data_IF_803576642153
#
_entry.id   IF_803576642153
#
_cell.length_a   1.000
_cell.length_b   1.000
_cell.length_c   1.000
_cell.angle_alpha   90.00
_cell.angle_beta   90.00
_cell.angle_gamma   90.00
#
_symmetry.space_group_name_H-M   'P 1'
#
loop_
_entity.id
_entity.type
_entity.pdbx_description
1 polymer ?
#
# COMPACT_ATOMS: atom_id res chain seq x y z
N UNK A 1 -27.51 -47.11 27.45
CA UNK A 1 -27.01 -46.40 26.44
C UNK A 1 -27.61 -45.71 25.51
N UNK A 2 -28.30 -46.52 24.36
CA UNK A 2 -29.19 -46.08 23.05
C UNK A 2 -30.05 -44.79 23.52
N UNK A 3 -30.91 -44.92 24.65
CA UNK A 3 -31.60 -43.73 24.33
C UNK A 3 -30.82 -42.29 25.03
N UNK A 4 -29.51 -42.39 25.04
CA UNK A 4 -28.41 -41.43 25.32
C UNK A 4 -28.04 -41.01 24.50
N UNK A 5 -27.25 -42.10 23.53
CA UNK A 5 -26.64 -41.93 21.75
C UNK A 5 -28.06 -41.27 21.29
N UNK A 6 -29.44 -41.75 21.96
CA UNK A 6 -30.26 -41.09 20.19
C UNK A 6 -30.93 -39.56 20.43
N UNK A 7 -30.77 -39.42 21.72
CA UNK A 7 -30.84 -37.90 22.62
C UNK A 7 -29.57 -36.84 22.03
N UNK A 8 -28.64 -37.60 22.13
CA UNK A 8 -27.24 -36.84 21.81
C UNK A 8 -27.53 -37.07 20.17
N UNK A 9 -27.84 -37.56 19.29
CA UNK A 9 -27.76 -37.48 17.46
C UNK A 9 -29.10 -36.47 17.85
N UNK A 10 -29.99 -36.51 18.33
CA UNK A 10 -31.40 -35.38 18.16
C UNK A 10 -31.00 -34.03 18.46
N UNK A 11 -30.02 -34.08 19.84
CA UNK A 11 -29.73 -32.37 20.08
C UNK A 11 -28.29 -31.76 18.95
N UNK A 12 -27.65 -32.95 18.44
CA UNK A 12 -26.63 -32.35 17.75
C UNK A 12 -27.65 -32.20 16.10
N UNK A 13 -28.48 -32.81 15.95
CA UNK A 13 -29.50 -32.53 15.04
C UNK A 13 -30.00 -31.12 15.01
N UNK A 14 -30.56 -30.70 15.79
CA UNK A 14 -30.89 -29.56 16.54
C UNK A 14 -30.20 -28.31 16.42
N UNK A 15 -29.20 -28.79 16.99
CA UNK A 15 -27.93 -27.83 16.98
C UNK A 15 -27.35 -27.47 15.51
N UNK A 16 -27.25 -28.81 14.75
CA UNK A 16 -26.98 -28.41 12.99
C UNK A 16 -28.02 -27.53 12.66
N UNK A 17 -29.03 -27.79 12.58
CA UNK A 17 -30.38 -26.77 12.16
C UNK A 17 -30.13 -25.54 12.41
N UNK A 18 -29.51 -24.77 13.73
CA UNK A 18 -29.38 -23.36 14.23
C UNK A 18 -28.48 -23.28 13.58
N UNK A 19 -27.39 -23.98 13.23
CA UNK A 19 -26.13 -23.72 12.45
C UNK A 19 -26.38 -23.34 10.89
N UNK A 20 -27.11 -24.33 10.44
CA UNK A 20 -27.55 -24.09 9.23
C UNK A 20 -28.23 -22.53 8.76
N UNK A 21 -27.81 -21.88 7.87
CA UNK A 21 -27.51 -20.15 7.36
C UNK A 21 -29.32 -19.73 7.50
N UNK A 22 -30.66 -20.48 7.77
CA UNK A 22 -31.60 -20.66 7.83
C UNK A 22 -32.25 -19.35 9.00
N UNK A 23 -31.77 -19.36 9.89
CA UNK A 23 -32.46 -17.94 10.39
C UNK A 23 -32.12 -17.94 11.82
N UNK A 24 -31.64 -16.62 12.42
CA UNK A 24 -30.56 -15.89 13.34
C UNK A 24 -29.49 -15.88 13.41
N UNK A 25 -29.16 -14.33 13.30
CA UNK A 25 -27.76 -13.83 13.44
C UNK A 25 -27.30 -14.01 14.76
N UNK A 26 -26.00 -14.99 14.52
CA UNK A 26 -24.85 -14.59 15.44
C UNK A 26 -25.05 -12.80 15.84
N UNK A 27 -24.86 -12.35 16.70
CA UNK A 27 -24.06 -10.94 16.58
C UNK A 27 -22.27 -11.26 17.16
N UNK A 28 -21.77 -11.12 16.20
CA UNK A 28 -19.99 -10.65 16.80
C UNK A 28 -20.01 -9.69 17.76
N UNK A 29 -19.66 -9.83 19.24
CA UNK A 29 -19.04 -9.00 20.49
C UNK A 29 -19.02 -7.84 19.64
N UNK A 30 -19.22 -6.43 19.75
CA UNK A 30 -19.33 -5.18 19.58
C UNK A 30 -17.84 -4.48 20.02
N UNK A 31 -17.32 -5.49 21.36
CA UNK A 31 -15.81 -5.47 21.70
C UNK A 31 -14.63 -5.63 21.16
N UNK A 32 -14.91 -6.22 19.87
CA UNK A 32 -13.75 -6.59 19.40
C UNK A 32 -13.41 -5.58 18.47
N UNK A 33 -14.35 -4.70 17.92
CA UNK A 33 -14.13 -3.51 17.32
C UNK A 33 -14.21 -2.05 18.08
N UNK A 34 -13.70 -1.87 19.63
CA UNK A 34 -13.83 -0.82 20.15
C UNK A 34 -12.04 -0.46 19.42
N UNK A 35 -11.26 -0.23 19.55
CA UNK A 35 -9.85 -0.74 18.99
C UNK A 35 -9.82 0.46 17.70
N UNK A 36 -10.45 -0.38 17.27
CA UNK A 36 -10.47 0.30 15.45
C UNK A 36 -11.52 1.33 15.68
N UNK A 37 -12.74 1.83 16.37
CA UNK A 37 -13.82 2.62 16.34
C UNK A 37 -13.15 4.26 16.97
N UNK A 38 -12.61 3.52 18.20
CA UNK A 38 -11.23 4.52 18.78
C UNK A 38 -9.98 4.99 17.84
N UNK A 39 -9.57 4.28 16.94
CA UNK A 39 -8.31 4.95 16.46
C UNK A 39 -9.07 5.48 14.72
N UNK A 40 -9.97 5.10 14.46
CA UNK A 40 -10.89 5.71 13.51
C UNK A 40 -11.27 7.06 13.50
N UNK A 41 -11.87 7.39 15.21
CA UNK A 41 -12.35 8.70 15.27
C UNK A 41 -11.00 9.64 15.68
N UNK A 42 -10.19 9.32 16.12
CA UNK A 42 -8.75 9.81 16.06
C UNK A 42 -8.26 10.18 14.51
N UNK A 43 -8.37 9.59 13.75
CA UNK A 43 -7.98 10.05 12.58
C UNK A 43 -9.25 10.78 11.52
N UNK A 44 -10.34 11.02 11.96
CA UNK A 44 -11.53 11.35 11.95
C UNK A 44 -10.91 13.01 12.28
N UNK A 45 -10.55 12.92 14.12
CA UNK A 45 -10.21 14.45 14.20
C UNK A 45 -9.34 15.05 14.00
N UNK A 46 -7.79 14.40 13.58
CA UNK A 46 -6.70 15.20 13.06
C UNK A 46 -7.06 15.38 11.22
N UNK A 47 -8.09 14.63 10.93
CA UNK A 47 -8.48 14.97 9.61
C UNK A 47 -8.84 16.20 9.56
N UNK A 48 -10.04 16.71 11.06
CA UNK A 48 -10.70 17.46 10.89
C UNK A 48 -10.10 18.87 11.28
N UNK A 49 -8.60 18.82 11.92
CA UNK A 49 -8.00 19.33 12.38
C UNK A 49 -7.22 19.85 11.08
N UNK A 50 -6.87 19.19 10.09
CA UNK A 50 -6.20 19.83 9.43
C UNK A 50 -6.91 20.81 8.55
N UNK A 51 -8.07 20.00 7.87
CA UNK A 51 -9.29 21.12 6.71
C UNK A 51 -9.22 22.27 7.79
N UNK A 52 -9.68 22.36 9.26
CA UNK A 52 -9.58 23.91 9.56
C UNK A 52 -8.41 24.31 9.32
N UNK A 53 -7.24 23.90 9.65
CA UNK A 53 -5.99 24.71 9.42
C UNK A 53 -5.57 25.42 8.15
N UNK A 54 -5.83 24.44 7.02
CA UNK A 54 -5.84 24.50 5.56
C UNK A 54 -6.78 25.59 4.80
N UNK A 55 -8.31 25.18 5.02
CA UNK A 55 -9.50 25.58 4.45
C UNK A 55 -9.80 27.04 5.58
N UNK A 56 -10.05 27.24 6.80
CA UNK A 56 -10.64 27.69 7.29
C UNK A 56 -9.69 29.07 8.26
N UNK A 57 -8.69 28.55 8.27
CA UNK A 57 -7.62 29.12 8.76
C UNK A 57 -5.99 29.49 8.40
N UNK A 58 -6.09 28.72 6.97
CA UNK A 58 -5.01 29.02 6.02
C UNK A 58 -4.88 30.28 5.04
N UNK A 59 -3.80 29.75 4.20
CA UNK A 59 -3.80 30.95 2.90
C UNK A 59 -5.06 30.55 1.72
N UNK A 60 -5.51 29.53 1.91
CA UNK A 60 -6.70 29.03 1.25
C UNK A 60 -8.04 29.86 1.33
N UNK A 61 -8.30 30.67 2.53
CA UNK A 61 -9.62 31.31 3.40
C UNK A 61 -9.66 32.40 2.05
N UNK A 62 -8.62 33.24 1.44
CA UNK A 62 -8.41 34.56 0.58
C UNK A 62 -8.97 34.09 -0.85
N UNK A 63 -8.79 32.94 -0.89
CA UNK A 63 -9.81 32.74 -2.10
C UNK A 63 -11.52 32.71 -2.41
N UNK A 64 -11.89 32.75 -1.27
CA UNK A 64 -13.01 32.90 -1.28
C UNK A 64 -13.63 34.36 -0.48
N UNK A 65 -12.78 35.01 0.07
CA UNK A 65 -12.99 36.45 0.56
C UNK A 65 -12.66 37.48 -0.49
N UNK A 66 -12.02 37.12 -1.74
CA UNK A 66 -11.18 38.24 -2.84
C UNK A 66 -12.52 38.61 -3.87
N UNK A 67 -13.43 37.85 -3.80
CA UNK A 67 -14.74 38.22 -4.54
C UNK A 67 -15.93 38.85 -3.91
N UNK A 68 -15.36 39.20 -2.61
CA UNK A 68 -16.75 40.28 -2.26
C UNK A 68 -16.06 41.55 -1.44
N UNK A 69 -14.58 41.74 -1.09
CA UNK A 69 -14.01 43.10 -0.43
C UNK A 69 -13.02 43.32 -0.80
N UNK A 70 -12.58 44.13 -2.62
CA UNK A 70 -11.68 44.64 -2.47
C UNK A 70 -11.58 46.08 -3.11
N UNK A 71 -12.64 46.99 -2.34
CA UNK A 71 -13.33 48.23 -2.42
C UNK A 71 -12.14 48.67 -1.22
N UNK A 72 -11.57 49.53 -1.44
CA UNK A 72 -10.96 50.12 -0.59
C UNK A 72 -10.06 50.12 0.27
N UNK A 73 -8.44 51.20 0.54
CA UNK A 73 -7.37 51.09 1.07
C UNK A 73 -6.10 50.39 0.23
N UNK A 74 -5.21 50.31 -0.09
CA UNK A 74 -4.51 52.01 -0.31
C UNK A 74 -4.23 52.18 -1.18
N UNK A 75 -4.02 53.25 -1.93
CA UNK A 75 -3.45 54.18 -2.85
C UNK A 75 -3.69 53.47 -4.21
N UNK A 76 -4.25 53.70 -4.88
CA UNK A 76 -4.44 53.46 -6.19
C UNK A 76 -4.00 54.13 -7.22
N UNK A 77 -3.92 55.48 -6.97
CA UNK A 77 -2.73 56.69 -7.97
C UNK A 77 -1.21 56.09 -7.58
N UNK A 78 -0.99 55.35 -6.59
CA UNK A 78 0.68 55.62 -6.23
C UNK A 78 0.89 54.05 -7.36
N UNK A 79 0.12 53.31 -6.71
CA UNK A 79 0.14 52.00 -8.10
C UNK A 79 0.25 51.88 -9.34
N UNK A 80 -1.03 52.71 -9.78
CA UNK A 80 -0.80 53.59 -11.09
C UNK A 80 0.60 54.06 -11.63
N UNK A 81 0.39 55.46 -10.67
CA UNK A 81 1.64 55.64 -11.50
C UNK A 81 3.23 55.19 -11.40
N UNK A 82 3.02 54.03 -10.48
CA UNK A 82 4.45 52.61 -10.30
C UNK A 82 4.49 52.42 -11.30
N UNK A 83 3.43 51.58 -11.34
CA UNK A 83 2.91 50.83 -12.83
C UNK A 83 3.10 51.77 -14.36
N UNK A 84 2.53 52.54 -14.23
CA UNK A 84 3.18 53.93 -15.15
C UNK A 84 4.64 54.37 -15.48
N UNK A 85 4.97 54.34 -14.53
CA UNK A 85 6.60 54.34 -14.56
C UNK A 85 7.42 53.36 -14.96
N UNK A 86 7.06 52.12 -14.27
CA UNK A 86 7.55 50.79 -14.52
C UNK A 86 7.55 50.52 -16.36
N UNK A 87 6.20 50.74 -16.44
CA UNK A 87 5.95 50.09 -18.30
C UNK A 87 6.43 50.99 -18.59
N UNK A 88 6.70 52.85 -18.69
CA UNK A 88 7.73 53.42 -19.58
C UNK A 88 9.02 53.23 -19.19
N UNK A 89 9.69 52.49 -17.84
CA UNK A 89 11.19 52.21 -17.89
C UNK A 89 11.20 50.56 -18.54
N UNK A 90 10.08 49.67 -18.50
CA UNK A 90 10.59 49.04 -19.35
C UNK A 90 10.34 48.82 -20.97
N UNK A 91 9.33 49.51 -21.16
CA UNK A 91 9.63 49.54 -22.51
C UNK A 91 10.84 50.31 -23.03
N UNK A 92 11.18 51.34 -22.41
CA UNK A 92 12.69 51.71 -22.84
C UNK A 92 13.46 51.24 -22.75
N UNK A 93 13.71 50.09 -21.54
CA UNK A 93 14.76 49.37 -21.92
C UNK A 93 15.08 48.36 -22.69
N UNK A 94 13.70 47.78 -22.82
CA UNK A 94 13.72 46.59 -23.57
C UNK A 94 13.71 47.31 -25.37
N UNK A 95 13.46 48.14 -25.32
CA UNK A 95 13.67 49.34 -26.94
C UNK A 95 15.39 49.42 -26.92
N UNK A 96 16.14 49.55 -25.38
CA UNK A 96 17.48 49.82 -25.66
C UNK A 96 18.26 48.66 -26.02
N UNK A 97 17.54 47.44 -25.19
CA UNK A 97 18.28 46.11 -25.49
C UNK A 97 17.96 45.65 -26.93
N UNK A 98 17.19 45.43 -27.51
CA UNK A 98 16.43 45.57 -29.14
C UNK A 98 17.88 46.58 -29.74
N UNK A 99 17.89 47.65 -29.58
CA UNK A 99 19.02 48.84 -30.50
C UNK A 99 20.30 48.30 -30.03
N UNK A 100 20.61 47.52 -28.98
CA UNK A 100 21.67 47.29 -28.80
C UNK A 100 22.08 46.06 -29.12
N UNK A 101 20.78 45.26 -29.54
CA UNK A 101 21.20 44.04 -30.54
C UNK A 101 21.31 44.27 -32.03
N UNK A 102 20.72 45.14 -32.39
CA UNK A 102 20.50 45.65 -33.62
C UNK A 102 21.48 45.86 -34.17
N UNK A 103 22.22 46.42 -33.42
CA UNK A 103 23.53 47.35 -33.33
C UNK A 103 24.96 46.52 -33.50
N UNK A 104 25.02 45.19 -32.81
CA UNK A 104 25.86 44.12 -32.30
C UNK A 104 25.88 43.41 -33.55
N UNK A 105 24.43 43.17 -34.16
CA UNK A 105 24.52 42.19 -35.15
C UNK A 105 24.55 43.03 -36.80
N UNK A 106 24.97 44.34 -36.65
CA UNK A 106 25.50 45.50 -37.46
C UNK A 106 26.74 45.28 -37.66
N UNK A 107 27.48 45.50 -36.12
CA UNK A 107 29.00 45.29 -36.06
C UNK A 107 29.53 44.03 -36.66
N UNK A 108 28.91 42.46 -36.19
CA UNK A 108 29.10 41.28 -36.41
C UNK A 108 29.31 41.29 -38.02
N UNK A 109 28.11 41.69 -38.58
CA UNK A 109 27.56 41.84 -40.21
C UNK A 109 28.75 42.12 -40.76
N UNK A 110 29.43 43.86 -40.60
CA UNK A 110 30.46 44.09 -40.68
C UNK A 110 31.98 43.70 -40.43
N UNK A 111 32.38 43.22 -39.53
CA UNK A 111 33.19 42.43 -39.15
C UNK A 111 33.50 41.04 -40.25
N UNK A 112 32.31 40.30 -40.03
CA UNK A 112 32.42 38.98 -41.27
C UNK A 112 32.67 39.62 -42.56
N UNK A 113 32.62 40.52 -43.51
CA UNK A 113 32.64 41.13 -44.72
C UNK A 113 34.02 41.51 -44.36
N UNK A 114 34.57 42.07 -43.41
CA UNK A 114 35.87 42.79 -43.69
C UNK A 114 36.94 41.11 -43.01
N UNK A 115 36.42 40.22 -42.78
CA UNK A 115 36.81 38.62 -42.39
C UNK A 115 36.81 38.26 -43.94
N UNK A 116 35.96 38.26 -44.67
CA UNK A 116 35.45 37.72 -45.54
C UNK A 116 36.23 38.78 -47.03
N UNK A 117 36.49 39.53 -47.00
CA UNK A 117 37.60 40.68 -47.34
C UNK A 117 39.10 40.35 -47.30
N UNK A 118 39.41 40.04 -46.02
CA UNK A 118 40.89 39.83 -45.62
C UNK A 118 41.30 38.35 -46.39
N UNK A 119 40.28 37.34 -45.93
CA UNK A 119 40.48 36.19 -46.84
C UNK A 119 40.51 35.88 -47.84
N UNK A 120 40.01 36.86 -48.86
CA UNK A 120 40.00 37.27 -50.34
C UNK A 120 41.41 37.78 -50.76
N UNK A 121 41.75 39.15 -49.63
CA UNK A 121 42.96 39.63 -49.74
C UNK A 121 44.08 38.90 -49.62
N UNK A 122 44.13 37.63 -48.65
CA UNK A 122 45.18 36.75 -48.44
C UNK A 122 45.30 35.89 -49.98
N UNK A 123 44.07 35.79 -50.80
CA UNK A 123 44.21 35.25 -52.21
C UNK A 123 44.37 35.68 -53.49
N UNK A 124 44.61 37.51 -52.73
CA UNK A 124 44.42 38.60 -53.97
C UNK A 124 46.21 38.74 -54.12
N UNK A 125 47.15 37.80 -54.36
CA UNK A 125 48.49 38.40 -54.77
C UNK A 125 48.56 39.08 -56.07
N UNK A 126 48.14 39.02 -57.23
CA UNK A 126 48.17 39.74 -58.25
C UNK A 126 47.02 40.18 -59.14
N UNK A 127 46.08 41.31 -58.83
CA UNK A 127 45.57 42.23 -60.12
C UNK A 127 45.55 43.73 -60.25
N UNK A 128 45.57 44.20 -61.08
CA UNK A 128 45.79 45.53 -61.64
C UNK A 128 44.88 46.63 -60.74
N UNK A 129 45.50 47.83 -60.49
CA UNK A 129 44.92 49.02 -59.91
C UNK A 129 43.82 49.52 -60.19
N UNK A 130 43.78 49.81 -61.47
CA UNK A 130 42.89 50.16 -62.13
C UNK A 130 40.83 49.13 -61.89
N UNK A 131 41.08 47.93 -61.77
CA UNK A 131 40.49 46.94 -61.83
C UNK A 131 39.88 47.03 -59.87
N UNK A 132 40.65 47.39 -59.30
CA UNK A 132 40.64 47.42 -57.83
C UNK A 132 40.03 49.00 -57.34
N UNK A 133 40.34 50.02 -58.24
CA UNK A 133 39.36 51.12 -58.14
C UNK A 133 38.37 50.89 -58.73
N UNK A 134 37.51 50.49 -59.57
CA UNK A 134 36.17 50.30 -60.28
C UNK A 134 35.80 49.43 -59.64
N UNK A 135 36.26 48.01 -58.58
CA UNK A 135 35.37 46.97 -57.79
C UNK A 135 34.84 48.47 -56.46
N UNK A 136 35.87 49.19 -55.99
CA UNK A 136 35.68 49.43 -55.10
C UNK A 136 34.87 50.76 -55.06
N UNK A 137 34.74 51.75 -56.30
CA UNK A 137 33.15 52.40 -56.29
C UNK A 137 31.78 51.64 -56.67
N UNK A 138 32.25 50.30 -57.26
CA UNK A 138 30.85 49.63 -57.31
C UNK A 138 30.37 49.29 -55.54
N UNK A 139 31.14 48.96 -55.16
CA UNK A 139 31.13 48.52 -53.48
C UNK A 139 30.95 49.48 -52.81
N UNK A 140 31.36 50.71 -53.15
CA UNK A 140 30.81 51.92 -52.53
C UNK A 140 29.65 52.47 -52.52
N UNK A 141 28.68 52.11 -53.74
CA UNK A 141 27.54 52.45 -54.42
C UNK A 141 26.53 51.06 -53.64
N UNK A 142 27.40 50.46 -53.74
CA UNK A 142 26.08 48.97 -52.80
C UNK A 142 26.69 49.13 -51.66
N UNK A 143 26.95 49.41 -50.98
CA UNK A 143 26.91 49.65 -49.56
C UNK A 143 26.20 51.16 -49.22
N UNK A 144 26.13 52.25 -50.42
CA UNK A 144 25.46 53.43 -49.73
C UNK A 144 23.96 52.54 -50.16
N UNK A 145 23.17 51.51 -51.28
CA UNK A 145 22.43 51.10 -51.17
C UNK A 145 21.44 50.24 -50.04
N UNK A 146 22.74 49.24 -49.84
CA UNK A 146 22.65 48.44 -47.81
C UNK A 146 22.31 49.27 -46.91
N UNK A 147 22.92 50.33 -46.96
CA UNK A 147 22.82 51.37 -45.91
C UNK A 147 21.37 52.10 -45.92
N UNK A 148 20.71 52.19 -47.05
CA UNK A 148 19.53 52.84 -47.59
C UNK A 148 18.59 51.88 -47.04
N UNK A 149 18.83 50.69 -47.72
CA UNK A 149 17.65 49.42 -47.22
C UNK A 149 17.88 49.57 -46.11
N UNK A 150 18.93 49.26 -44.87
CA UNK A 150 19.08 49.07 -43.61
C UNK A 150 18.15 50.13 -42.68
N UNK A 151 18.49 51.31 -43.43
CA UNK A 151 17.89 52.49 -42.56
C UNK A 151 16.66 52.35 -42.68
N UNK A 152 16.06 52.35 -43.77
CA UNK A 152 14.59 51.66 -44.09
C UNK A 152 13.98 50.91 -43.05
N UNK A 153 14.48 49.38 -43.28
CA UNK A 153 14.02 48.70 -42.00
C UNK A 153 14.04 48.66 -40.61
N UNK A 154 15.21 49.77 -40.11
CA UNK A 154 14.97 50.07 -39.01
C UNK A 154 13.88 51.28 -38.68
N UNK A 155 13.80 51.79 -39.50
CA UNK A 155 13.05 53.19 -39.54
C UNK A 155 11.23 52.57 -39.73
N UNK A 156 11.05 51.89 -40.22
CA UNK A 156 9.37 51.09 -40.61
C UNK A 156 9.14 50.31 -40.16
N UNK A 157 9.48 48.93 -40.03
CA UNK A 157 9.81 47.40 -39.72
C UNK A 157 9.79 47.28 -38.02
N UNK A 158 11.39 47.61 -37.96
CA UNK A 158 11.58 47.37 -36.16
C UNK A 158 11.03 48.21 -35.61
N UNK A 159 10.33 49.49 -35.92
CA UNK A 159 10.17 51.03 -34.93
C UNK A 159 8.27 50.30 -35.04
N UNK A 160 7.32 49.69 -36.22
CA UNK A 160 6.38 49.07 -36.16
C UNK A 160 6.00 47.55 -35.49
N UNK A 161 6.79 46.96 -35.38
CA UNK A 161 6.71 45.58 -34.53
C UNK A 161 7.29 45.77 -33.24
N UNK A 162 8.45 47.49 -32.74
CA UNK A 162 8.42 47.67 -31.30
C UNK A 162 7.05 48.13 -31.01
N UNK A 163 6.37 49.49 -31.63
CA UNK A 163 5.02 49.27 -31.29
C UNK A 163 3.81 48.45 -30.96
N UNK A 164 4.03 47.23 -31.84
CA UNK A 164 3.23 46.01 -31.69
C UNK A 164 3.65 45.39 -29.89
N UNK A 165 4.96 45.08 -30.10
CA UNK A 165 5.25 44.65 -29.16
C UNK A 165 4.70 45.48 -27.67
N UNK A 166 4.94 46.72 -27.87
CA UNK A 166 4.55 47.63 -26.22
C UNK A 166 2.69 47.48 -26.62
N UNK A 167 2.13 47.15 -27.35
CA UNK A 167 0.94 47.00 -27.02
C UNK A 167 0.47 45.72 -26.76
N UNK A 168 1.30 44.40 -26.89
CA UNK A 168 1.34 43.18 -26.20
C UNK A 168 2.01 42.97 -24.84
N UNK A 169 3.38 43.79 -24.70
CA UNK A 169 2.99 43.84 -23.82
C UNK A 169 2.49 44.43 -21.99
N UNK A 170 1.16 44.77 -22.36
CA UNK A 170 0.26 45.02 -21.52
C UNK A 170 -0.55 43.47 -21.39
N UNK A 171 -0.78 43.18 -22.55
CA UNK A 171 -0.98 41.50 -22.11
C UNK A 171 -0.41 40.90 -21.26
N UNK A 172 0.61 40.70 -21.74
CA UNK A 172 1.65 40.03 -20.51
C UNK A 172 1.35 40.19 -18.76
N UNK A 173 1.17 41.59 -18.57
CA UNK A 173 0.89 41.47 -17.14
C UNK A 173 -0.44 40.73 -16.77
N UNK A 174 -1.48 40.93 -17.54
CA UNK A 174 -2.31 39.87 -17.21
C UNK A 174 -2.49 38.64 -17.15
N UNK A 175 -1.77 38.57 -18.37
CA UNK A 175 -1.16 36.78 -18.42
C UNK A 175 -1.04 36.20 -17.46
N UNK A 176 0.42 36.93 -16.69
CA UNK A 176 0.86 36.98 -15.24
C UNK A 176 -0.13 36.52 -13.58
N UNK A 177 -0.75 37.39 -14.11
CA UNK A 177 -2.27 37.90 -12.63
C UNK A 177 -3.16 36.76 -12.91
N UNK A 178 -3.53 36.35 -14.21
CA UNK A 178 -4.31 34.56 -14.50
C UNK A 178 -3.66 33.84 -14.28
N UNK A 179 -2.29 33.37 -14.43
CA UNK A 179 -1.60 32.25 -13.82
C UNK A 179 -1.38 32.54 -12.62
N UNK A 180 -1.05 33.13 -11.62
CA UNK A 180 -1.31 32.95 -10.27
C UNK A 180 -2.56 33.04 -9.55
N UNK A 181 -3.70 33.24 -10.24
CA UNK A 181 -5.52 32.97 -9.78
C UNK A 181 -5.52 31.51 -10.29
N UNK A 182 -4.81 30.64 -11.37
CA UNK A 182 -5.37 29.42 -11.88
C UNK A 182 -3.71 28.66 -11.12
N UNK A 183 -2.79 29.05 -10.56
CA UNK A 183 -2.14 28.48 -9.75
C UNK A 183 -2.24 28.25 -7.93
N UNK A 184 -3.03 28.92 -7.98
CA UNK A 184 -4.13 28.95 -6.78
C UNK A 184 -5.18 28.45 -6.78
N UNK A 185 -6.05 28.35 -7.51
CA UNK A 185 -6.79 27.36 -7.90
C UNK A 185 -6.53 25.75 -7.96
N UNK A 186 -5.31 25.13 -8.48
CA UNK A 186 -4.88 24.39 -8.61
C UNK A 186 -4.47 23.93 -7.58
N UNK A 187 -3.45 24.62 -6.69
CA UNK A 187 -3.56 24.39 -5.58
C UNK A 187 -4.73 24.04 -4.16
N UNK A 188 -5.74 24.70 -4.69
CA UNK A 188 -7.07 24.36 -3.79
C UNK A 188 -7.64 23.17 -4.42
N UNK A 189 -7.94 22.77 -5.33
CA UNK A 189 -7.76 21.05 -6.23
C UNK A 189 -7.48 20.52 -5.80
N UNK A 190 -6.26 20.56 -5.69
CA UNK A 190 -4.96 19.84 -5.17
C UNK A 190 -4.80 19.56 -3.46
N UNK A 191 -5.56 20.44 -3.21
CA UNK A 191 -5.64 19.75 -1.88
C UNK A 191 -6.85 19.29 -1.31
N UNK A 192 -7.74 19.64 -2.08
CA UNK A 192 -9.09 19.27 -1.98
C UNK A 192 -8.92 17.55 -2.30
N UNK A 193 -8.56 17.17 -3.36
CA UNK A 193 -8.60 16.05 -4.09
C UNK A 193 -7.47 14.76 -2.93
N UNK A 194 -6.51 15.70 -2.40
CA UNK A 194 -5.93 15.08 -1.08
C UNK A 194 -7.11 14.47 -0.21
N UNK A 195 -7.64 15.41 0.72
CA UNK A 195 -8.76 15.07 1.51
C UNK A 195 -9.79 14.56 1.10
N UNK A 196 -10.44 14.38 -0.17
CA UNK A 196 -11.32 13.30 -0.20
C UNK A 196 -10.52 12.06 -0.86
N UNK A 197 -9.01 12.04 -1.16
CA UNK A 197 -8.19 10.55 -0.73
C UNK A 197 -8.37 10.28 0.48
N UNK A 198 -8.10 11.06 1.43
CA UNK A 198 -8.31 10.45 2.94
C UNK A 198 -9.20 9.41 3.51
N UNK A 199 -10.78 10.61 2.46
CA UNK A 199 -12.04 10.07 3.04
C UNK A 199 -12.78 8.78 2.40
N UNK A 200 -12.07 8.83 1.28
CA UNK A 200 -11.86 7.32 0.57
C UNK A 200 -11.74 6.32 1.29
N UNK A 201 -10.24 6.16 1.69
CA UNK A 201 -9.84 5.03 2.22
C UNK A 201 -10.02 5.01 3.49
N UNK A 202 -10.56 5.81 4.14
CA UNK A 202 -11.16 5.76 5.36
C UNK A 202 -12.72 4.98 5.41
N UNK A 203 -13.61 4.82 4.37
CA UNK A 203 -14.73 4.38 4.00
C UNK A 203 -14.00 3.27 3.49
N UNK A 204 -13.18 3.05 2.75
CA UNK A 204 -12.92 1.65 1.85
C UNK A 204 -12.25 0.70 2.98
N UNK A 205 -11.28 1.30 3.88
CA UNK A 205 -10.85 0.16 5.04
C UNK A 205 -12.35 -0.08 6.23
N UNK A 206 -13.39 0.87 6.40
CA UNK A 206 -14.51 0.29 6.85
C UNK A 206 -15.62 -0.73 6.66
N UNK A 207 -15.26 -0.67 5.02
CA UNK A 207 -15.81 -1.50 3.43
C UNK A 207 -15.08 -2.85 4.12
N UNK A 208 -13.66 -3.16 3.92
CA UNK A 208 -13.16 -3.86 4.04
C UNK A 208 -13.23 -4.81 4.94
N UNK A 209 -13.63 -3.91 6.22
CA UNK A 209 -13.30 -4.65 7.56
C UNK A 209 -15.07 -5.13 7.65
N UNK A 210 -15.82 -4.42 7.24
CA UNK A 210 -17.39 -5.24 7.37
C UNK A 210 -17.23 -6.15 6.53
N UNK A 211 -16.97 -6.44 5.26
CA UNK A 211 -17.01 -7.59 4.57
C UNK A 211 -16.11 -8.53 4.85
N UNK A 212 -15.04 -8.73 5.52
CA UNK A 212 -14.01 -9.72 6.38
C UNK A 212 -14.49 -10.26 7.41
N UNK A 213 -15.56 -9.33 8.35
CA UNK A 213 -16.46 -9.62 9.19
C UNK A 213 -18.13 -10.82 8.54
N UNK A 214 -17.96 -9.85 7.82
CA UNK A 214 -19.09 -11.01 6.87
C UNK A 214 -18.53 -12.42 6.47
N UNK A 215 -17.03 -12.71 6.02
CA UNK A 215 -16.69 -13.26 5.46
C UNK A 215 -16.22 -14.62 6.76
N UNK A 216 -15.72 -14.13 7.52
CA UNK A 216 -15.18 -15.03 8.84
C UNK A 216 -16.52 -14.99 9.72
N UNK A 217 -17.69 -14.68 9.73
CA UNK A 217 -18.90 -15.13 10.31
C UNK A 217 -19.44 -16.37 9.30
N UNK A 218 -19.33 -15.92 8.57
CA UNK A 218 -19.45 -17.19 7.28
C UNK A 218 -19.20 -18.56 7.31
N UNK A 219 -17.54 -18.78 7.49
CA UNK A 219 -16.71 -19.26 7.41
C UNK A 219 -17.10 -19.88 8.98
N UNK A 220 -16.77 -19.45 10.16
CA UNK A 220 -17.03 -20.02 11.40
C UNK A 220 -17.99 -20.57 11.48
N UNK A 221 -19.60 -20.02 11.03
CA UNK A 221 -21.09 -20.69 10.88
C UNK A 221 -20.66 -22.25 10.19
N UNK A 222 -19.93 -22.04 8.20
CA UNK A 222 -19.83 -23.36 7.87
C UNK A 222 -19.15 -24.11 8.47
N UNK A 223 -18.10 -23.95 9.41
CA UNK A 223 -16.95 -24.85 9.70
C UNK A 223 -17.76 -25.44 10.85
N UNK A 224 -18.26 -24.88 11.75
CA UNK A 224 -19.54 -25.28 12.81
C UNK A 224 -20.27 -26.34 12.59
N UNK A 225 -20.84 -26.26 11.59
CA UNK A 225 -21.89 -26.56 10.69
C UNK A 225 -21.79 -28.40 9.93
N UNK A 226 -20.23 -28.22 9.35
CA UNK A 226 -19.94 -29.43 8.84
C UNK A 226 -19.13 -29.81 10.22
N UNK A 227 -18.58 -29.49 11.11
CA UNK A 227 -18.45 -30.53 12.66
C UNK A 227 -19.32 -31.47 12.67
N UNK A 228 -20.62 -30.45 13.08
CA UNK A 228 -21.59 -31.03 13.82
C UNK A 228 -22.31 -31.77 13.04
N UNK A 229 -21.83 -31.66 11.21
CA UNK A 229 -22.72 -32.39 10.64
C UNK A 229 -21.92 -33.94 10.37
N UNK A 230 -20.57 -33.82 10.49
CA UNK A 230 -19.55 -34.89 10.64
C UNK A 230 -20.24 -36.23 12.23
N UNK A 231 -20.04 -35.38 12.98
CA UNK A 231 -20.73 -36.13 14.64
C UNK A 231 -22.07 -36.40 14.32
N UNK A 232 -23.03 -36.05 13.48
CA UNK A 232 -24.46 -36.42 13.41
C UNK A 232 -24.28 -37.55 12.13
N UNK A 233 -23.38 -37.70 11.08
CA UNK A 233 -23.15 -39.17 10.67
C UNK A 233 -22.74 -39.78 11.36
N UNK A 234 -21.62 -39.76 12.68
CA UNK A 234 -20.59 -40.67 13.20
C UNK A 234 -21.77 -41.30 13.79
N UNK A 235 -22.71 -40.18 14.74
CA UNK A 235 -23.60 -40.84 15.74
C UNK A 235 -24.66 -41.65 15.23
N UNK A 236 -25.34 -41.04 14.04
CA UNK A 236 -26.14 -42.18 13.12
C UNK A 236 -25.64 -44.00 12.56
N UNK A 237 -23.93 -43.22 12.27
CA UNK A 237 -23.68 -44.86 12.19
C UNK A 237 -23.36 -45.69 13.12
N UNK A 238 -23.30 -45.32 14.88
CA UNK A 238 -22.84 -46.36 15.43
C UNK A 238 -24.38 -46.64 16.03
N UNK A 239 -25.71 -45.70 16.02
CA UNK A 239 -26.75 -45.56 16.29
C UNK A 239 -27.35 -47.40 14.86
N UNK A 240 -26.94 -46.92 13.60
CA UNK A 240 -27.76 -48.25 13.03
C UNK A 240 -26.32 -49.51 13.23
N UNK A 241 -24.91 -49.33 13.44
CA UNK A 241 -24.31 -50.30 14.44
C UNK A 241 -25.01 -51.32 15.52
N UNK A 242 -25.41 -50.21 16.19
CA UNK A 242 -26.17 -51.10 18.16
C UNK A 242 -27.15 -51.77 17.05
N UNK A 243 -28.26 -50.85 16.59
CA UNK A 243 -29.77 -51.59 16.03
C UNK A 243 -29.19 -53.00 15.45
N UNK A 244 -28.60 -53.18 14.20
CA UNK A 244 -27.98 -54.51 13.97
C UNK A 244 -27.68 -55.61 14.72
N UNK A 245 -26.71 -55.12 15.86
CA UNK A 245 -26.53 -55.96 16.93
C UNK A 245 -27.70 -56.44 17.64
N UNK A 246 -28.69 -55.23 18.09
CA UNK A 246 -29.80 -55.79 18.75
C UNK A 246 -30.73 -56.82 18.04
N UNK A 247 -30.82 -56.81 16.40
CA UNK A 247 -31.76 -57.25 15.91
C UNK A 247 -31.11 -58.80 15.39
N UNK A 248 -29.73 -59.14 15.74
CA UNK A 248 -28.62 -60.19 16.07
C UNK A 248 -29.60 -61.07 17.45
N UNK A 249 -29.23 -60.03 18.44
CA UNK A 249 -29.58 -60.61 19.79
C UNK A 249 -30.95 -60.86 19.54
N UNK A 250 -31.87 -60.27 19.21
CA UNK A 250 -32.99 -60.53 18.97
C UNK A 250 -33.32 -61.91 17.86
N UNK A 251 -32.67 -62.06 17.18
CA UNK A 251 -32.60 -63.24 16.10
C UNK A 251 -32.13 -64.59 17.13
N UNK A 252 -31.33 -64.49 18.05
CA UNK A 252 -30.79 -65.58 18.55
C UNK A 252 -31.62 -65.77 20.11
N UNK A 253 -32.25 -64.59 20.47
CA UNK A 253 -33.39 -65.17 21.47
C UNK A 253 -34.73 -65.49 21.10
N UNK A 254 -35.17 -65.41 19.94
CA UNK A 254 -35.68 -66.29 19.18
C UNK A 254 -35.36 -67.53 18.35
N UNK A 255 -34.22 -68.11 18.04
CA UNK A 255 -33.76 -68.83 17.77
C UNK A 255 -33.57 -70.27 18.94
N UNK A 256 -33.07 -69.26 19.91
CA UNK A 256 -32.81 -70.12 21.44
C UNK A 256 -34.97 -70.18 22.26
N UNK A 257 -35.44 -69.64 22.08
CA UNK A 257 -36.72 -69.77 22.05
C UNK A 257 -37.52 -71.30 21.01
N UNK A 258 -36.36 -71.62 19.90
CA UNK A 258 -37.31 -72.41 18.80
C UNK A 258 -36.56 -74.03 19.29
N UNK A 259 -35.10 -73.53 20.11
CA UNK A 259 -34.39 -75.04 20.43
C UNK A 259 -34.95 -75.89 21.28
N UNK A 260 -36.22 -75.48 21.87
CA UNK A 260 -36.38 -76.41 22.98
C UNK A 260 -37.46 -77.23 22.60
N UNK A 261 -37.15 -78.49 22.16
CA UNK A 261 -37.79 -80.26 21.87
C UNK A 261 -36.40 -81.22 21.63
N UNK A 262 -35.61 -81.21 22.50
CA UNK A 262 -35.21 -82.69 23.09
C UNK A 262 -34.29 -83.19 23.68
N UNK A 263 -35.15 -83.83 24.81
CA UNK A 263 -34.25 -84.21 26.08
C UNK A 263 -34.88 -83.95 27.71
N UNK A 264 -35.70 -84.15 27.92
CA UNK A 264 -36.19 -83.75 29.38
C UNK A 264 -35.05 -84.11 30.80
N UNK A 265 -34.85 -83.20 31.45
CA UNK A 265 -34.40 -83.75 33.04
C UNK A 265 -34.79 -84.08 33.57
N UNK A 266 -34.95 -84.94 34.73
CA UNK A 266 -36.35 -85.46 35.34
C UNK A 266 -35.88 -84.63 36.78
N UNK A 267 -37.54 -84.16 37.04
CA UNK A 267 -37.58 -83.38 38.55
C UNK A 267 -37.10 -83.50 39.73
N UNK A 268 -36.06 -84.81 40.06
CA UNK A 268 -35.79 -84.91 41.28
C UNK A 268 -34.26 -84.42 41.65
N UNK A 269 -33.69 -83.98 40.48
CA UNK A 269 -32.20 -83.87 40.15
C UNK A 269 -31.93 -82.61 40.44
N UNK A 270 -31.85 -82.23 42.09
CA UNK A 270 -31.30 -80.98 42.72
C UNK A 270 -30.21 -80.31 42.39
N UNK A 271 -29.50 -80.92 41.84
CA UNK A 271 -28.12 -80.73 41.79
C UNK A 271 -27.60 -79.77 40.39
N UNK A 272 -28.49 -80.26 39.49
CA UNK A 272 -28.88 -79.64 37.62
C UNK A 272 -29.32 -78.85 38.07
N UNK A 273 -30.56 -78.46 38.70
CA UNK A 273 -31.53 -77.40 39.25
C UNK A 273 -30.58 -76.08 39.99
N UNK A 274 -29.94 -76.96 40.98
CA UNK A 274 -28.44 -75.66 42.05
C UNK A 274 -27.97 -74.56 40.73
N UNK A 275 -27.58 -75.71 39.65
CA UNK A 275 -26.19 -74.82 38.61
C UNK A 275 -27.05 -74.37 37.77
N UNK A 276 -28.32 -74.80 36.99
CA UNK A 276 -29.28 -73.44 36.38
C UNK A 276 -29.25 -72.60 37.32
N UNK A 277 -29.87 -73.02 38.36
CA UNK A 277 -30.18 -71.18 39.04
C UNK A 277 -28.68 -70.43 39.19
N UNK A 278 -27.67 -71.32 39.29
CA UNK A 278 -26.47 -70.23 39.63
C UNK A 278 -26.23 -69.81 37.93
N UNK A 279 -26.15 -70.81 36.77
CA UNK A 279 -26.57 -70.10 36.05
C UNK A 279 -27.38 -68.76 35.37
N UNK A 280 -28.37 -69.06 35.88
CA UNK A 280 -29.89 -68.54 35.32
C UNK A 280 -29.97 -67.23 36.34
N UNK A 281 -29.13 -66.31 36.87
CA UNK A 281 -28.68 -65.24 37.80
C UNK A 281 -29.39 -63.95 37.45
N UNK A 282 -30.04 -63.49 38.08
CA UNK A 282 -31.40 -62.38 37.71
C UNK A 282 -31.67 -61.38 36.27
N UNK A 283 -31.91 -61.98 35.38
CA UNK A 283 -31.91 -60.82 34.07
C UNK A 283 -33.74 -60.22 34.69
N UNK A 284 -34.17 -59.25 35.29
CA UNK A 284 -34.94 -58.88 35.74
C UNK A 284 -36.16 -58.30 34.77
N UNK A 285 -36.61 -59.62 33.87
CA UNK A 285 -37.91 -60.19 33.70
C UNK A 285 -38.54 -60.97 34.10
N UNK A 286 -39.88 -60.99 34.48
CA UNK A 286 -40.94 -61.85 34.65
C UNK A 286 -41.49 -62.55 33.73
N UNK A 287 -40.46 -63.57 32.55
CA UNK A 287 -41.12 -64.30 31.61
C UNK A 287 -40.97 -65.55 32.62
N UNK A 288 -41.95 -66.30 32.33
CA UNK A 288 -42.26 -67.72 32.96
C UNK A 288 -41.27 -68.75 32.85
N UNK A 289 -40.29 -68.98 33.45
CA UNK A 289 -39.11 -69.84 33.48
C UNK A 289 -39.55 -71.24 33.02
N UNK A 290 -39.31 -71.85 31.49
CA UNK A 290 -39.39 -72.89 31.39
C UNK A 290 -38.85 -74.32 32.39
N UNK A 291 -39.80 -75.15 32.94
CA UNK A 291 -39.86 -75.79 34.12
C UNK A 291 -38.43 -77.11 33.56
N UNK A 292 -38.13 -77.04 32.87
CA UNK A 292 -37.25 -78.35 31.97
C UNK A 292 -36.18 -77.89 31.24
N UNK A 293 -34.78 -77.98 31.32
CA UNK A 293 -33.62 -78.18 31.40
C UNK A 293 -33.17 -78.92 30.51
N UNK A 294 -32.43 -79.21 29.62
CA UNK A 294 -31.85 -80.15 28.87
C UNK A 294 -29.81 -80.21 29.39
N UNK A 295 -29.23 -81.44 29.81
CA UNK A 295 -28.25 -81.66 30.97
C UNK A 295 -27.19 -81.42 29.73
N UNK A 296 -27.15 -81.42 28.47
CA UNK A 296 -25.98 -81.09 27.32
C UNK A 296 -26.04 -79.71 27.25
N UNK A 297 -27.45 -79.31 26.71
CA UNK A 297 -27.03 -77.26 27.05
C UNK A 297 -26.74 -76.68 28.26
N UNK A 298 -26.57 -77.26 29.60
CA UNK A 298 -25.77 -76.36 30.34
C UNK A 298 -24.66 -76.82 30.55
N UNK A 299 -23.53 -78.00 29.77
CA UNK A 299 -22.84 -78.50 29.94
C UNK A 299 -22.12 -77.93 28.36
N UNK A 300 -22.48 -77.11 27.62
CA UNK A 300 -22.56 -76.27 26.49
C UNK A 300 -22.53 -75.03 26.74
N UNK A 301 -23.19 -74.50 27.81
CA UNK A 301 -23.32 -72.85 28.31
C UNK A 301 -22.10 -72.84 29.11
N UNK A 302 -21.63 -74.53 30.26
CA UNK A 302 -20.96 -73.98 30.84
C UNK A 302 -19.36 -73.77 30.37
N UNK A 303 -18.93 -74.93 29.24
CA UNK A 303 -17.90 -74.66 28.21
C UNK A 303 -17.64 -73.69 27.75
N UNK A 304 -18.76 -72.58 26.75
CA UNK A 304 -18.41 -71.60 26.25
C UNK A 304 -18.31 -70.59 27.28
N UNK A 305 -18.40 -70.07 28.38
CA UNK A 305 -18.37 -69.58 29.38
C UNK A 305 -17.11 -69.78 29.83
N UNK A 306 -16.33 -70.80 30.15
CA UNK A 306 -14.94 -71.29 30.41
C UNK A 306 -14.23 -70.96 29.37
N UNK A 307 -14.93 -70.74 28.34
CA UNK A 307 -13.82 -70.65 26.80
C UNK A 307 -13.43 -69.28 26.64
N UNK A 308 -14.92 -68.41 27.06
CA UNK A 308 -15.00 -66.16 27.22
C UNK A 308 -13.59 -66.29 28.37
N UNK A 309 -14.05 -66.76 29.61
CA UNK A 309 -13.21 -66.61 30.59
C UNK A 309 -11.67 -66.83 30.14
N UNK A 310 -11.31 -67.47 29.72
CA UNK A 310 -9.67 -68.04 29.17
C UNK A 310 -9.32 -67.11 28.00
N UNK A 311 -10.38 -66.57 27.19
CA UNK A 311 -9.91 -65.50 26.26
C UNK A 311 -10.04 -64.26 26.83
N UNK A 312 -11.27 -63.46 28.25
CA UNK A 312 -10.97 -62.50 28.87
C UNK A 312 -9.61 -62.38 29.38
N UNK A 313 -8.96 -63.37 29.92
CA UNK A 313 -8.08 -63.21 31.05
C UNK A 313 -6.87 -63.25 29.89
N UNK A 314 -6.46 -64.23 28.81
CA UNK A 314 -5.18 -63.92 27.55
C UNK A 314 -5.27 -62.19 26.96
N UNK A 315 -6.68 -61.50 27.12
CA UNK A 315 -6.90 -60.35 26.76
C UNK A 315 -5.58 -59.32 27.44
N UNK A 316 -6.79 -59.71 29.01
CA UNK A 316 -6.32 -58.95 30.34
C UNK A 316 -4.46 -58.98 30.21
N UNK A 317 -3.85 -60.62 30.21
CA UNK A 317 -2.65 -61.00 30.80
C UNK A 317 -1.41 -60.61 28.83
N UNK A 318 -2.12 -60.61 28.47
CA UNK A 318 -1.42 -60.28 27.10
C UNK A 318 -1.49 -59.12 25.96
N UNK A 319 -2.58 -58.64 25.84
CA UNK A 319 -3.01 -57.84 24.58
C UNK A 319 -2.81 -56.54 25.38
N UNK A 320 -3.68 -56.21 26.55
CA UNK A 320 -3.25 -55.06 27.02
C UNK A 320 -1.95 -54.22 27.17
N UNK A 321 -1.43 -55.29 27.92
CA UNK A 321 0.16 -54.33 28.72
C UNK A 321 0.87 -54.70 26.83
N UNK A 322 0.90 -55.87 25.97
CA UNK A 322 1.35 -54.72 24.85
C UNK A 322 1.00 -54.04 24.28
N UNK A 323 -0.16 -53.73 24.08
CA UNK A 323 -0.62 -52.52 23.95
C UNK A 323 -0.43 -50.82 24.76
N UNK A 324 -0.25 -51.19 25.58
CA UNK A 324 0.38 -49.99 27.23
C UNK A 324 1.80 -49.58 26.34
N UNK A 325 2.74 -51.12 26.50
CA UNK A 325 3.65 -50.76 26.20
C UNK A 325 4.08 -50.10 24.78
N UNK A 326 3.36 -50.82 23.77
CA UNK A 326 3.99 -49.80 22.22
C UNK A 326 3.44 -48.41 22.42
N UNK A 327 1.85 -48.05 23.13
CA UNK A 327 1.62 -46.70 23.35
C UNK A 327 2.72 -45.52 24.29
N UNK A 328 3.07 -46.28 25.47
CA UNK A 328 4.60 -45.52 26.13
C UNK A 328 5.57 -45.80 25.39
N UNK A 329 6.07 -46.51 24.38
CA UNK A 329 7.41 -46.09 23.36
C UNK A 329 7.31 -45.38 22.59
N UNK A 330 5.98 -44.99 21.99
CA UNK A 330 5.70 -43.71 20.89
C UNK A 330 5.58 -42.34 21.59
N UNK A 331 4.78 -42.85 22.94
CA UNK A 331 5.10 -41.47 23.60
C UNK A 331 6.58 -41.01 23.92
N UNK A 332 7.35 -41.96 24.45
CA UNK A 332 8.66 -41.95 24.66
C UNK A 332 9.37 -41.55 23.46
N UNK A 333 9.32 -42.23 22.18
CA UNK A 333 9.57 -41.19 21.10
C UNK A 333 9.38 -39.58 20.63
N UNK A 334 8.20 -39.45 20.96
CA UNK A 334 7.68 -38.43 20.82
C UNK A 334 8.33 -37.00 21.75
N UNK A 335 8.57 -37.66 22.82
CA UNK A 335 9.47 -36.88 23.97
C UNK A 335 11.02 -36.17 23.63
N UNK A 336 11.07 -37.57 22.75
CA UNK A 336 12.73 -37.76 22.38
C UNK A 336 13.25 -36.82 21.47
N UNK A 337 11.77 -37.05 20.67
CA UNK A 337 12.04 -36.07 19.28
C UNK A 337 11.50 -34.78 19.62
N UNK A 338 10.83 -34.00 20.81
CA UNK A 338 10.68 -32.79 21.27
C UNK A 338 12.20 -32.64 21.86
N UNK A 339 12.71 -33.26 22.61
CA UNK A 339 13.79 -33.30 23.47
C UNK A 339 15.23 -33.05 22.43
N UNK A 340 15.38 -33.24 21.24
CA UNK A 340 15.72 -33.06 19.99
C UNK A 340 15.87 -31.80 19.31
N UNK A 341 14.56 -31.43 19.63
CA UNK A 341 14.06 -30.40 19.06
C UNK A 341 14.62 -29.21 19.98
N UNK A 342 14.41 -29.28 21.31
CA UNK A 342 15.17 -28.53 22.45
C UNK A 342 16.32 -28.49 23.11
N UNK A 343 16.85 -29.68 22.36
CA UNK A 343 18.37 -29.66 23.10
C UNK A 343 19.59 -29.49 21.63
N UNK A 344 19.17 -28.60 20.79
CA UNK A 344 20.24 -27.69 20.02
C UNK A 344 20.52 -26.61 20.96
N UNK A 345 21.66 -26.80 21.24
CA UNK A 345 22.48 -25.60 21.97
C UNK A 345 21.91 -24.06 21.66
N UNK A 346 21.24 -23.45 22.50
CA UNK A 346 21.24 -21.62 22.15
C UNK A 346 22.35 -21.45 22.36
N UNK A 347 23.23 -20.82 21.54
CA UNK A 347 23.61 -19.85 21.26
C UNK A 347 23.09 -18.77 20.83
N UNK A 348 22.70 -17.85 21.87
CA UNK A 348 22.39 -16.39 22.07
C UNK A 348 22.00 -15.73 20.93
N UNK A 349 21.31 -16.17 19.92
CA UNK A 349 20.36 -15.67 19.04
C UNK A 349 18.69 -15.53 19.34
N UNK A 350 17.98 -15.05 19.20
CA UNK A 350 16.47 -14.74 19.34
C UNK A 350 15.92 -15.60 18.03
N UNK A 351 15.21 -16.89 18.15
CA UNK A 351 14.58 -17.51 17.61
C UNK A 351 13.62 -16.85 16.32
N UNK A 352 14.62 -16.67 15.15
CA UNK A 352 14.02 -16.29 14.28
C UNK A 352 12.85 -17.73 13.31
N UNK A 353 11.19 -16.74 13.72
CA UNK A 353 10.55 -17.53 13.21
C UNK A 353 10.42 -17.24 11.38
N UNK A 354 10.90 -17.54 11.06
CA UNK A 354 11.05 -16.86 9.41
C UNK A 354 10.95 -17.99 9.01
N UNK A 355 10.52 -18.60 7.97
CA UNK A 355 10.45 -19.87 6.43
C UNK A 355 11.75 -19.26 6.06
N UNK A 356 12.67 -20.50 5.81
CA UNK A 356 14.12 -19.98 5.33
C UNK A 356 13.64 -19.19 3.66
N UNK A 357 13.10 -18.96 2.40
CA UNK A 357 12.66 -18.80 1.62
C UNK A 357 12.30 -17.24 2.22
N UNK A 358 11.79 -16.47 2.69
CA UNK A 358 11.44 -15.33 3.26
C UNK A 358 12.65 -14.80 4.13
N UNK A 359 13.56 -15.90 4.68
CA UNK A 359 14.71 -14.74 4.82
C UNK A 359 15.80 -14.15 4.19
N UNK A 360 15.85 -14.89 2.75
CA UNK A 360 16.77 -14.21 1.54
C UNK A 360 15.73 -12.78 0.83
N UNK A 361 14.69 -12.95 1.03
CA UNK A 361 13.57 -11.95 0.59
C UNK A 361 13.94 -10.94 1.67
N UNK A 362 13.99 -10.81 2.91
CA UNK A 362 14.03 -10.10 4.02
C UNK A 362 15.84 -9.33 3.99
N UNK A 363 16.49 -9.74 3.78
CA UNK A 363 17.94 -9.46 2.93
C UNK A 363 17.89 -8.84 2.34
N UNK A 364 17.62 -9.31 0.82
CA UNK A 364 17.54 -8.86 -0.37
C UNK A 364 16.54 -7.54 -0.31
N UNK A 365 15.22 -7.28 0.71
CA UNK A 365 14.66 -6.26 0.68
C UNK A 365 15.54 -5.07 1.84
N UNK A 366 16.26 -5.64 2.92
CA UNK A 366 17.04 -4.64 3.75
C UNK A 366 18.07 -4.22 2.51
N UNK A 367 19.06 -4.96 2.10
CA UNK A 367 19.98 -4.42 1.14
C UNK A 367 19.30 -3.37 0.00
N UNK A 368 18.01 -3.51 -0.10
CA UNK A 368 17.34 -2.13 -1.16
C UNK A 368 17.42 -1.29 -0.30
N UNK A 369 16.78 -1.18 0.90
CA UNK A 369 16.64 -0.20 1.73
C UNK A 369 17.57 0.62 2.12
N UNK A 370 18.97 -0.04 2.45
CA UNK A 370 19.88 0.30 2.55
C UNK A 370 20.59 1.25 1.25
N UNK A 371 20.51 0.53 0.17
CA UNK A 371 20.85 1.69 -0.98
C UNK A 371 19.93 2.51 -1.24
N UNK A 372 18.51 2.21 -0.64
CA UNK A 372 17.90 3.45 -1.20
C UNK A 372 17.59 4.63 -0.14
N UNK A 373 17.88 4.30 0.77
CA UNK A 373 18.72 5.60 1.51
C UNK A 373 19.71 5.60 2.07
N UNK A 374 21.14 5.22 1.15
CA UNK A 374 22.49 6.17 0.66
C UNK A 374 21.19 7.04 -0.61
N UNK A 375 20.60 6.07 -1.43
CA UNK A 375 20.89 7.48 -2.56
C UNK A 375 19.70 8.83 -2.33
N UNK A 376 19.19 8.35 -0.97
CA UNK A 376 18.07 9.33 -0.47
C UNK A 376 18.89 10.62 0.00
N UNK A 377 19.89 9.99 0.66
CA UNK A 377 20.71 11.07 1.34
C UNK A 377 21.56 11.69 0.54
N UNK A 378 22.11 11.31 -0.45
CA UNK A 378 22.82 12.09 -1.72
C UNK A 378 21.98 12.56 -2.32
N UNK A 379 21.07 12.36 -2.57
CA UNK A 379 19.78 13.51 -3.58
C UNK A 379 19.77 14.95 -2.39
N UNK A 380 19.21 14.44 -1.09
CA UNK A 380 19.26 15.33 0.20
C UNK A 380 20.75 16.26 0.16
N UNK A 381 21.60 15.92 0.00
CA UNK A 381 23.00 16.68 -0.09
C UNK A 381 23.39 17.77 -0.82
N UNK A 382 22.91 16.61 -2.58
CA UNK A 382 23.17 17.48 -3.41
C UNK A 382 21.90 18.33 -3.84
N UNK A 383 20.94 18.36 -3.23
CA UNK A 383 20.12 19.71 -2.71
C UNK A 383 20.07 20.65 -1.86
N UNK A 384 20.85 20.22 -1.06
CA UNK A 384 21.27 21.07 0.16
C UNK A 384 22.48 22.21 -0.79
N UNK A 385 23.58 21.40 -1.25
CA UNK A 385 24.36 22.48 -1.97
C UNK A 385 24.00 23.28 -2.78
N UNK A 386 22.64 22.72 -3.58
CA UNK A 386 22.12 23.44 -4.74
C UNK A 386 21.41 24.67 -4.15
N UNK A 387 20.85 24.78 -2.55
CA UNK A 387 19.59 25.63 -2.31
C UNK A 387 20.97 26.26 -1.58
N UNK A 388 22.16 26.47 -1.04
CA UNK A 388 23.61 27.29 -0.47
C UNK A 388 24.34 27.85 -1.70
N UNK A 389 24.01 27.57 -2.69
CA UNK A 389 24.40 28.03 -4.00
C UNK A 389 23.23 28.96 -4.60
N UNK A 390 22.16 28.74 -4.72
CA UNK A 390 21.12 29.74 -4.60
C UNK A 390 20.67 30.87 -3.67
N UNK A 391 20.98 30.42 -2.30
CA UNK A 391 21.22 31.14 -1.42
C UNK A 391 22.12 32.22 -1.34
N UNK A 392 23.28 32.23 -1.88
CA UNK A 392 24.65 33.05 -1.70
C UNK A 392 24.42 33.55 -3.53
N UNK A 393 23.75 34.90 -3.28
CA UNK A 393 23.74 35.55 -4.50
C UNK A 393 25.10 35.75 -4.49
N UNK A 394 26.07 35.11 -5.61
CA UNK A 394 26.92 35.48 -5.91
C UNK A 394 27.22 36.77 -5.71
N UNK A 395 28.79 36.91 -5.54
CA UNK A 395 29.34 38.82 -5.46
C UNK A 395 28.84 39.64 -6.85
N UNK A 396 29.02 38.93 -7.85
CA UNK A 396 29.08 39.12 -9.07
C UNK A 396 27.43 39.28 -9.36
N UNK A 397 26.64 38.41 -8.93
CA UNK A 397 24.91 39.23 -8.97
C UNK A 397 24.30 39.62 -8.07
N UNK A 398 24.97 40.22 -6.93
CA UNK A 398 25.08 41.33 -6.33
C UNK A 398 25.41 42.89 -7.26
N UNK A 399 26.68 42.54 -7.49
CA UNK A 399 27.21 43.74 -8.41
C UNK A 399 26.32 43.89 -9.54
N UNK A 400 26.12 42.81 -10.46
CA UNK A 400 25.41 42.70 -11.37
C UNK A 400 23.66 43.58 -10.80
N UNK A 401 23.19 43.63 -10.18
CA UNK A 401 22.41 44.48 -9.45
C UNK A 401 22.47 45.49 -9.44
N UNK A 402 24.03 46.07 -8.66
CA UNK A 402 24.14 47.23 -8.74
C UNK A 402 24.78 48.08 -9.41
N UNK A 403 25.66 47.15 -10.57
CA UNK A 403 25.71 47.92 -11.68
C UNK A 403 24.73 48.19 -13.03
N UNK A 404 22.93 47.40 -12.60
CA UNK A 404 21.98 47.67 -13.08
C UNK A 404 21.29 49.00 -12.45
N UNK A 405 21.10 49.18 -11.19
CA UNK A 405 20.65 50.15 -10.41
C UNK A 405 21.45 51.28 -10.78
N UNK A 406 22.62 51.94 -10.46
CA UNK A 406 23.45 52.85 -11.54
C UNK A 406 23.32 53.34 -12.81
N UNK A 407 23.16 52.29 -13.55
CA UNK A 407 23.37 52.53 -14.92
C UNK A 407 22.00 52.96 -15.60
N UNK A 408 20.76 52.62 -14.49
CA UNK A 408 19.21 53.42 -14.81
C UNK A 408 18.74 53.96 -13.42
N UNK A 409 19.78 54.55 -12.52
CA UNK A 409 19.23 55.44 -11.78
C UNK A 409 20.39 56.82 -11.45
N UNK A 410 21.77 56.35 -11.56
CA UNK A 410 23.17 57.16 -11.52
C UNK A 410 23.76 57.19 -12.31
N UNK A 411 23.93 57.72 -13.87
CA UNK A 411 24.93 57.38 -15.18
C UNK A 411 26.53 57.64 -14.26
N UNK A 412 26.27 58.91 -13.83
CA UNK A 412 27.63 59.63 -13.09
C UNK A 412 28.26 58.70 -12.28
N UNK A 413 27.56 57.64 -11.62
CA UNK A 413 28.84 56.65 -10.68
C UNK A 413 28.99 55.77 -11.62
N UNK A 414 28.82 55.09 -12.79
CA UNK A 414 29.24 54.08 -13.17
C UNK A 414 29.76 54.51 -14.48
N UNK A 415 30.02 56.00 -14.99
CA UNK A 415 31.18 56.79 -15.45
C UNK A 415 32.23 56.58 -14.64
N UNK A 416 31.90 57.15 -12.96
CA UNK A 416 33.31 57.28 -11.90
C UNK A 416 33.93 55.75 -12.30
N UNK A 417 33.28 54.88 -11.65
CA UNK A 417 33.90 53.44 -11.85
C UNK A 417 34.13 52.62 -12.93
N UNK A 418 34.16 53.24 -13.73
CA UNK A 418 34.26 52.64 -15.39
C UNK A 418 35.84 53.33 -15.35
N UNK A 419 35.51 54.40 -15.51
CA UNK A 419 37.23 55.39 -15.34
C UNK A 419 38.04 55.19 -14.29
N UNK A 420 37.79 54.27 -13.01
CA UNK A 420 38.54 54.07 -12.12
C UNK A 420 38.85 52.43 -12.59
N UNK A 421 38.12 51.78 -13.05
CA UNK A 421 38.20 49.96 -13.44
C UNK A 421 39.09 50.77 -14.42
N UNK A 422 39.04 51.54 -15.86
CA UNK A 422 39.92 51.65 -16.82
C UNK A 422 41.59 52.07 -16.34
N UNK A 423 41.45 53.19 -15.62
CA UNK A 423 42.78 53.12 -15.17
C UNK A 423 43.75 52.73 -14.06
N UNK A 424 42.63 51.59 -13.48
CA UNK A 424 43.19 50.64 -12.87
C UNK A 424 43.98 49.07 -13.96
N UNK A 425 43.12 49.09 -15.00
CA UNK A 425 43.80 48.30 -16.21
C UNK A 425 44.49 48.77 -16.90
N UNK A 426 45.15 50.02 -17.07
CA UNK A 426 46.32 51.13 -17.73
C UNK A 426 47.12 51.28 -16.73
N UNK A 427 47.08 50.75 -15.25
CA UNK A 427 48.16 51.29 -14.70
C UNK A 427 48.64 49.33 -13.94
N UNK A 428 48.10 48.08 -14.65
CA UNK A 428 48.89 47.04 -14.65
C UNK A 428 50.33 47.04 -15.92
N UNK A 429 51.18 46.81 -15.39
CA UNK A 429 52.35 46.47 -16.48
C UNK A 429 52.10 45.46 -17.18
N UNK A 430 52.45 45.18 -18.57
CA UNK A 430 52.22 44.06 -19.58
C UNK A 430 52.58 42.82 -18.81
#
# INVERSE_FOLDING_TARGET
>A
MNAVLGKLAATTQELSYYHSEADIGVYLSYCDFLSYVRSNLGCTKELNRWFSKKFEKGPLQLVVKDDKSRGDFVNSHHCVVQLNRINSIFAKSKMRYIEAHAEYAKEEAIVSTLRTQLASQQSYIHQDSHSLRRKSSELAEELKDLSLNVQKCLSETVTGLCADLAQLAGANILEGGHNVKLLRQECYISHQKKFINYLVNQLAAHRFLKISCQLEKRAKISSAYLLLKAIELELHSYLSAVDVRLDRYHSIDQAASEMFEEGSVDDRDSFLHAVRDILSSPSSSQAMAPTYVSSYGLVEQISELQDELQYLQHEAENVLPRERGRCTDELCRMVQTLEQIFGVPLSDEQPKLTPWPLAQWLEELETVSQQVSASVTDVTLARDQKAEILRQPSRNAQQKRQVFVDFFCRPGRLESEVKELVSRVRGLPE
#
